data_IF_290247534963
#
_entry.id   IF_290247534963
#
_cell.length_a   1.000
_cell.length_b   1.000
_cell.length_c   1.000
_cell.angle_alpha   90.00
_cell.angle_beta   90.00
_cell.angle_gamma   90.00
#
_symmetry.space_group_name_H-M   'P 1'
#
loop_
_entity.id
_entity.type
_entity.pdbx_description
1 polymer ?
#
# COMPACT_ATOMS: atom_id res chain seq x y z
N UNK A 1 -6.46 -2.81 15.76
CA UNK A 1 -6.97 -2.88 17.18
C UNK A 1 -7.26 -3.86 17.50
N UNK A 2 -7.13 -5.02 16.95
CA UNK A 2 -7.42 -6.34 17.99
C UNK A 2 -6.80 -7.28 16.05
N UNK A 3 -6.69 -8.65 16.58
CA UNK A 3 -6.80 -9.31 15.47
C UNK A 3 -8.29 -9.80 14.31
N UNK A 4 -7.59 -9.90 13.31
CA UNK A 4 -9.04 -10.07 12.32
C UNK A 4 -9.90 -11.52 12.33
N UNK A 5 -9.49 -12.47 12.96
CA UNK A 5 -10.13 -13.63 13.42
C UNK A 5 -11.09 -13.65 14.46
N UNK A 6 -11.25 -12.30 15.35
CA UNK A 6 -12.35 -11.65 15.68
C UNK A 6 -13.15 -10.63 15.37
N UNK A 7 -14.36 -11.06 14.59
CA UNK A 7 -14.88 -10.05 13.83
C UNK A 7 -16.08 -8.90 15.00
N UNK A 8 -16.62 -9.95 15.88
CA UNK A 8 -17.35 -9.63 17.46
C UNK A 8 -16.82 -8.44 17.91
N UNK A 9 -15.41 -8.51 18.53
CA UNK A 9 -14.88 -7.22 19.34
C UNK A 9 -14.58 -6.69 18.16
N UNK A 10 -14.14 -6.33 16.94
CA UNK A 10 -13.86 -5.51 15.64
C UNK A 10 -15.16 -4.78 16.15
N UNK A 11 -16.48 -5.23 15.21
CA UNK A 11 -17.99 -4.51 15.45
C UNK A 11 -17.93 -4.00 16.64
N UNK A 12 -17.74 -4.42 18.07
CA UNK A 12 -17.75 -3.96 19.27
C UNK A 12 -17.19 -2.40 18.87
N UNK A 13 -15.50 -2.08 18.92
CA UNK A 13 -14.62 -1.30 18.69
C UNK A 13 -15.35 -0.72 17.90
N UNK A 14 -15.45 -0.40 16.69
CA UNK A 14 -16.40 0.27 15.38
C UNK A 14 -17.64 0.63 16.08
N UNK A 15 -18.25 0.14 16.89
CA UNK A 15 -19.14 1.01 17.39
C UNK A 15 -19.19 1.97 19.19
N UNK A 16 -18.38 1.99 19.50
CA UNK A 16 -17.79 2.53 20.54
C UNK A 16 -16.74 3.42 20.37
N UNK A 17 -16.19 3.62 19.19
CA UNK A 17 -15.19 4.59 19.02
C UNK A 17 -15.88 5.78 18.33
N UNK A 18 -15.09 6.88 17.91
CA UNK A 18 -15.31 7.72 17.41
C UNK A 18 -14.47 7.89 15.92
N UNK A 19 -13.03 6.98 16.43
CA UNK A 19 -11.78 7.14 15.75
C UNK A 19 -12.32 5.77 14.57
N UNK A 20 -11.82 6.67 13.07
CA UNK A 20 -11.79 5.53 11.69
C UNK A 20 -11.18 3.92 12.24
N UNK A 21 -11.92 3.65 11.72
CA UNK A 21 -11.02 2.04 11.97
C UNK A 21 -10.64 1.35 10.62
N UNK A 22 -9.41 1.40 10.55
CA UNK A 22 -8.15 0.76 9.57
C UNK A 22 -8.06 -0.66 10.43
N UNK A 23 -8.25 -1.70 9.13
CA UNK A 23 -7.77 -2.63 9.26
C UNK A 23 -7.63 -3.49 7.71
N UNK A 24 -6.56 -4.55 7.59
CA UNK A 24 -6.74 -4.98 5.99
C UNK A 24 -5.03 -5.30 5.70
N UNK A 25 -4.14 -5.19 6.90
CA UNK A 25 -2.76 -6.00 6.70
C UNK A 25 -2.50 -7.40 6.42
N UNK A 26 -3.61 -8.52 6.88
CA UNK A 26 -3.52 -10.00 7.10
C UNK A 26 -4.53 -10.05 6.04
N UNK A 27 -5.20 -9.01 4.88
CA UNK A 27 -6.28 -9.44 4.34
C UNK A 27 -5.11 -9.47 2.68
N UNK A 28 -5.62 -10.49 2.12
CA UNK A 28 -4.72 -10.90 1.09
C UNK A 28 -5.97 -11.44 -0.44
N UNK A 29 -7.42 -11.41 -0.06
CA UNK A 29 -8.29 -11.89 -0.39
C UNK A 29 -9.50 -11.34 -0.64
N UNK A 30 -10.40 -10.62 -1.72
CA UNK A 30 -11.35 -10.23 -1.90
C UNK A 30 -12.42 -10.31 -0.99
N UNK A 31 -12.63 -11.73 -0.98
CA UNK A 31 -13.80 -12.66 -0.28
C UNK A 31 -14.03 -11.96 1.50
N UNK A 32 -12.18 -12.12 2.00
CA UNK A 32 -11.84 -11.82 3.68
C UNK A 32 -12.45 -10.20 3.81
N UNK A 33 -13.02 -9.53 3.39
CA UNK A 33 -13.45 -8.10 2.85
C UNK A 33 -15.15 -7.97 3.39
N UNK A 34 -15.97 -9.04 3.13
CA UNK A 34 -16.63 -9.53 2.69
C UNK A 34 -17.89 -8.95 4.27
N UNK A 35 -17.80 -10.08 5.00
CA UNK A 35 -17.98 -9.71 6.34
C UNK A 35 -18.17 -8.39 7.16
N UNK A 36 -16.67 -8.09 7.20
CA UNK A 36 -15.93 -6.34 7.60
C UNK A 36 -17.08 -5.55 6.89
N UNK A 37 -17.43 -5.45 5.75
CA UNK A 37 -17.94 -4.75 5.14
C UNK A 37 -19.44 -4.92 5.32
N UNK A 38 -20.53 -5.91 5.64
CA UNK A 38 -21.70 -5.97 6.35
C UNK A 38 -22.23 -5.54 7.21
N UNK A 39 -21.30 -5.94 7.57
CA UNK A 39 -20.88 -5.52 9.48
C UNK A 39 -20.89 -3.89 9.73
N UNK A 40 -20.37 -3.41 9.01
CA UNK A 40 -19.78 -1.73 9.49
C UNK A 40 -18.87 -1.78 10.19
N UNK A 41 -17.48 -2.85 10.22
CA UNK A 41 -16.77 -3.23 10.85
C UNK A 41 -15.59 -1.82 10.41
N UNK A 42 -15.43 -1.63 9.73
CA UNK A 42 -14.69 -0.90 9.21
C UNK A 42 -14.42 0.41 8.52
N UNK A 43 -13.51 1.51 8.47
CA UNK A 43 -13.81 2.92 7.74
C UNK A 43 -12.70 2.84 6.15
N UNK A 44 -11.37 2.28 6.64
CA UNK A 44 -10.63 1.97 5.94
C UNK A 44 -9.83 0.63 5.61
N UNK A 45 -9.61 -0.05 4.79
CA UNK A 45 -9.08 -1.03 4.01
C UNK A 45 -7.65 -0.78 3.75
N UNK A 46 -7.15 -1.70 4.19
CA UNK A 46 -5.22 -1.29 4.86
C UNK A 46 -4.79 -2.66 3.93
N UNK A 47 -4.47 -2.79 2.90
CA UNK A 47 -4.13 -4.06 1.64
C UNK A 47 -2.48 -4.02 1.89
N UNK A 48 -1.96 -4.83 1.54
CA UNK A 48 -0.08 -5.18 1.36
C UNK A 48 -0.16 -5.45 -0.11
N UNK A 49 0.59 -4.74 -1.17
CA UNK A 49 0.72 -4.34 -2.20
C UNK A 49 1.81 -5.63 -2.75
N UNK A 50 2.48 -5.79 -1.72
CA UNK A 50 3.62 -7.04 -1.73
C UNK A 50 2.62 -8.34 -1.61
N UNK A 51 1.82 -8.40 -0.61
CA UNK A 51 1.10 -9.62 -1.10
C UNK A 51 -0.12 -9.87 -1.99
N UNK A 52 -0.59 -9.07 -2.57
CA UNK A 52 -1.69 -8.74 -3.59
C UNK A 52 -1.51 -8.03 -4.76
N UNK A 53 -0.22 -7.52 -4.98
CA UNK A 53 -0.44 -6.64 -6.29
C UNK A 53 -1.66 -5.78 -6.71
N UNK A 54 -1.51 -5.26 -8.05
CA UNK A 54 -2.04 -3.73 -7.99
C UNK A 54 -3.29 -4.26 -8.43
N UNK A 55 -3.49 -5.85 -9.00
CA UNK A 55 -5.09 -6.08 -9.76
C UNK A 55 -5.83 -6.12 -8.48
N UNK A 56 -5.46 -7.23 -7.34
CA UNK A 56 -6.39 -7.53 -6.65
C UNK A 56 -6.86 -6.55 -5.39
N UNK A 57 -5.34 -5.64 -5.41
CA UNK A 57 -6.41 -4.23 -4.29
C UNK A 57 -7.48 -3.49 -5.23
N UNK A 58 -7.04 -2.98 -6.06
CA UNK A 58 -8.37 -2.75 -6.96
C UNK A 58 -9.04 -3.47 -7.06
N UNK A 59 -9.34 -4.65 -6.91
CA UNK A 59 -11.18 -5.40 -6.77
C UNK A 59 -11.46 -5.21 -5.43
N UNK A 60 -10.50 -5.22 -4.72
CA UNK A 60 -10.79 -4.96 -3.02
C UNK A 60 -11.05 -3.75 -2.50
N UNK A 61 -10.83 -3.10 -3.65
CA UNK A 61 -11.21 -1.23 -3.24
C UNK A 61 -12.28 -0.79 -3.86
N UNK A 62 -12.70 -1.44 -5.50
CA UNK A 62 -14.11 -1.23 -6.19
C UNK A 62 -15.17 -1.81 -5.07
N UNK A 63 -14.99 -3.39 -4.32
CA UNK A 63 -15.63 -3.48 -3.50
C UNK A 63 -16.38 -2.93 -2.04
N UNK A 64 -15.09 -1.61 -1.14
CA UNK A 64 -14.85 -1.14 -0.58
C UNK A 64 -15.61 0.53 -0.81
N UNK A 65 -15.65 0.72 -1.87
CA UNK A 65 -15.97 2.06 -2.43
C UNK A 65 -17.81 2.07 -2.54
N UNK A 66 -18.64 0.96 -2.60
CA UNK A 66 -19.46 1.17 -2.77
C UNK A 66 -20.66 0.83 -1.40
N UNK A 67 -19.13 0.28 -0.42
CA UNK A 67 -19.36 0.69 1.12
C UNK A 67 -18.83 2.36 1.89
N UNK A 68 -18.94 2.62 0.59
CA UNK A 68 -18.29 4.22 1.37
C UNK A 68 -16.88 3.65 2.01
N UNK A 69 -16.07 2.97 1.70
CA UNK A 69 -14.95 2.42 2.72
C UNK A 69 -13.86 2.98 2.05
N UNK A 70 -12.45 3.85 2.86
CA UNK A 70 -11.49 4.31 1.88
C UNK A 70 -10.43 2.96 1.97
N UNK A 71 -9.50 3.33 0.68
CA UNK A 71 -8.36 2.66 0.52
C UNK A 71 -7.46 3.12 1.11
N UNK A 72 -6.41 2.66 1.86
CA UNK A 72 -5.14 2.87 2.35
C UNK A 72 -4.33 1.64 2.00
N UNK A 73 -3.60 1.55 0.74
CA UNK A 73 -2.53 0.48 0.87
C UNK A 73 -1.60 0.42 0.87
N UNK A 74 -0.66 -0.54 1.36
CA UNK A 74 0.98 0.19 1.73
C UNK A 74 2.01 -1.17 1.12
N UNK A 75 3.17 -0.74 1.23
CA UNK A 75 3.97 -1.78 0.97
C UNK A 75 5.37 -1.66 2.05
N UNK A 76 6.04 -2.99 2.10
CA UNK A 76 7.15 -2.77 2.49
C UNK A 76 8.24 -2.90 2.13
N UNK A 77 7.96 -3.35 0.58
CA UNK A 77 9.09 -2.83 -0.67
C UNK A 77 10.15 -1.67 -0.84
N UNK A 78 11.08 -2.16 -1.80
CA UNK A 78 11.82 -0.68 -2.20
C UNK A 78 11.24 0.17 -3.01
N UNK A 79 12.28 1.19 -4.23
CA UNK A 79 11.37 1.82 -5.21
C UNK A 79 10.35 0.96 -6.32
N UNK A 80 10.82 0.02 -6.35
CA UNK A 80 9.52 -0.79 -7.32
C UNK A 80 8.57 -0.86 -6.92
N UNK A 81 8.30 -1.46 -5.47
CA UNK A 81 6.97 -1.01 -4.77
C UNK A 81 6.44 0.44 -4.85
N UNK A 82 7.21 1.49 -4.53
CA UNK A 82 6.70 2.75 -4.52
C UNK A 82 6.49 2.73 -6.07
N UNK A 83 7.07 2.65 -6.96
CA UNK A 83 6.23 2.84 -8.50
C UNK A 83 4.80 2.41 -8.66
N UNK A 84 5.09 1.07 -8.02
CA UNK A 84 3.56 0.38 -8.22
C UNK A 84 2.38 0.72 -7.31
N UNK A 85 2.96 1.27 -5.72
CA UNK A 85 1.80 1.90 -5.15
C UNK A 85 1.57 3.48 -5.63
N UNK A 86 2.39 4.17 -6.41
CA UNK A 86 1.72 5.73 -6.90
C UNK A 86 1.07 5.28 -8.24
N UNK A 87 0.91 3.99 -8.64
CA UNK A 87 0.24 4.01 -9.72
C UNK A 87 -1.11 3.25 -9.47
N UNK A 88 -1.17 2.51 -8.81
CA UNK A 88 -2.31 2.04 -7.61
C UNK A 88 -2.87 3.44 -6.89
N UNK A 89 -2.29 3.87 -6.51
CA UNK A 89 -3.16 5.17 -5.73
C UNK A 89 -4.34 5.79 -6.49
N UNK A 90 -2.99 6.74 -7.73
CA UNK A 90 -4.22 7.00 -8.50
C UNK A 90 -5.01 6.65 -9.82
N UNK A 91 -5.53 5.66 -9.64
CA UNK A 91 -6.47 4.19 -10.27
C UNK A 91 -7.30 3.50 -9.30
N UNK A 92 -7.23 4.72 -7.48
CA UNK A 92 -8.32 4.26 -7.18
C UNK A 92 -9.10 5.68 -6.85
N UNK A 93 -10.34 5.56 -7.20
CA UNK A 93 -11.52 6.59 -6.75
C UNK A 93 -11.40 7.07 -5.39
N UNK A 94 -11.55 5.86 -4.19
CA UNK A 94 -11.59 5.70 -2.75
C UNK A 94 -10.05 5.70 -2.00
N UNK A 95 -9.35 6.22 -2.81
CA UNK A 95 -8.33 6.53 -2.52
C UNK A 95 -7.62 7.39 -1.28
N UNK A 96 -6.94 7.21 -0.02
CA UNK A 96 -6.89 7.74 1.56
C UNK A 96 -5.32 8.39 1.68
N UNK A 97 -4.66 7.18 1.57
CA UNK A 97 -3.05 7.57 1.86
C UNK A 97 -2.38 6.30 1.47
N UNK A 98 -1.22 6.43 0.86
CA UNK A 98 -0.30 5.40 1.00
C UNK A 98 1.25 5.54 1.79
N UNK A 99 1.29 4.27 1.96
CA UNK A 99 2.38 4.08 3.19
C UNK A 99 3.13 3.69 2.42
N UNK A 100 4.47 4.16 2.35
CA UNK A 100 6.10 3.87 1.80
C UNK A 100 7.00 3.75 2.69
N UNK A 101 7.99 2.66 2.43
CA UNK A 101 8.92 2.98 3.75
C UNK A 101 10.30 3.77 3.33
N UNK A 102 10.09 4.86 4.33
CA UNK A 102 10.92 5.56 3.50
C UNK A 102 12.64 5.31 4.17
N UNK A 103 13.20 5.74 3.44
CA UNK A 103 14.72 5.42 3.40
C UNK A 103 15.26 6.59 4.42
N UNK A 104 15.98 6.01 6.10
CA UNK A 104 16.58 7.53 6.73
C UNK A 104 17.81 7.27 6.63
N UNK A 105 18.42 6.29 6.20
CA UNK A 105 19.57 6.12 5.99
C UNK A 105 20.69 6.41 4.15
N UNK A 106 21.50 7.55 4.62
CA UNK A 106 21.82 7.87 3.11
C UNK A 106 22.18 6.76 2.16
N UNK A 107 23.28 6.03 2.32
CA UNK A 107 23.21 4.64 1.98
C UNK A 107 21.66 3.85 1.37
N UNK A 108 20.70 3.77 1.78
CA UNK A 108 19.71 3.08 1.21
C UNK A 108 19.09 4.12 -0.04
N UNK A 109 19.05 5.53 0.64
CA UNK A 109 18.33 6.39 0.10
C UNK A 109 19.26 6.50 -1.19
N UNK A 110 20.51 6.35 -1.70
CA UNK A 110 21.74 6.24 -2.48
C UNK A 110 21.34 5.20 -3.19
N UNK A 111 21.04 3.62 -2.64
CA UNK A 111 20.92 2.85 -3.57
C UNK A 111 19.66 2.22 -3.92
N UNK A 112 18.39 2.61 -3.27
CA UNK A 112 17.10 2.95 -4.32
C UNK A 112 16.86 3.87 -5.27
N UNK A 113 17.78 5.04 -5.53
CA UNK A 113 18.16 6.18 -6.32
C UNK A 113 18.94 5.08 -7.25
N UNK A 114 19.84 4.81 -7.40
CA UNK A 114 20.69 4.00 -8.52
C UNK A 114 19.64 2.83 -8.98
N UNK A 115 19.01 2.14 -8.39
CA UNK A 115 18.06 0.93 -8.57
C UNK A 115 16.80 1.81 -9.56
N UNK A 116 16.19 2.78 -9.23
CA UNK A 116 14.90 2.99 -10.03
C UNK A 116 14.97 4.53 -10.40
N UNK A 117 15.68 5.13 -9.73
CA UNK A 117 16.26 6.80 -10.14
C UNK A 117 15.76 7.41 -9.29
N UNK A 118 16.36 8.51 -9.14
CA UNK A 118 16.22 9.50 -7.40
C UNK A 118 14.82 10.57 -7.45
N UNK A 119 14.46 10.79 -8.97
CA UNK A 119 13.13 11.48 -9.00
C UNK A 119 11.75 10.72 -8.10
N UNK A 120 11.76 9.24 -8.64
CA UNK A 120 10.90 8.08 -7.77
C UNK A 120 10.41 8.51 -6.55
N UNK A 121 11.24 8.58 -5.77
CA UNK A 121 10.98 8.60 -4.16
C UNK A 121 11.62 9.89 -3.73
N UNK A 122 11.40 11.03 -4.86
CA UNK A 122 11.31 12.40 -4.34
C UNK A 122 10.02 12.91 -3.78
N UNK A 123 9.87 13.47 -2.28
CA UNK A 123 9.00 13.74 -2.12
C UNK A 123 8.69 15.04 -1.33
N UNK A 124 7.41 16.11 -2.34
CA UNK A 124 7.85 17.28 -2.32
C UNK A 124 6.33 17.64 -1.37
N UNK A 125 5.99 17.89 0.20
CA UNK A 125 5.30 18.78 0.43
C UNK A 125 4.26 17.19 1.14
N UNK A 126 4.94 16.34 1.05
CA UNK A 126 4.64 15.06 1.88
C UNK A 126 3.59 14.57 0.47
N UNK A 127 4.03 14.60 -1.05
CA UNK A 127 3.43 14.15 -1.97
C UNK A 127 4.40 13.91 -2.79
N UNK A 128 4.10 12.89 -3.41
CA UNK A 128 4.94 12.34 -4.80
C UNK A 128 4.20 12.23 -6.11
N UNK A 129 5.17 12.93 -6.96
CA UNK A 129 4.53 12.82 -8.40
C UNK A 129 4.20 11.62 -8.77
N UNK A 130 3.57 11.20 -9.81
CA UNK A 130 3.13 10.05 -10.51
C UNK A 130 3.92 9.78 -11.75
N UNK A 131 5.01 9.19 -11.59
CA UNK A 131 6.12 8.51 -13.32
C UNK A 131 4.76 8.77 -14.28
N UNK A 132 5.31 9.18 -14.92
CA UNK A 132 4.27 9.57 -16.24
C UNK A 132 4.85 8.36 -17.74
N UNK A 133 5.78 7.70 -17.35
CA UNK A 133 6.28 6.26 -18.40
C UNK A 133 5.24 5.46 -18.34
N UNK A 134 5.91 4.91 -19.68
CA UNK A 134 4.72 3.60 -19.77
C UNK A 134 4.93 2.71 -19.07
N UNK A 135 3.88 1.41 -18.07
CA UNK A 135 3.73 0.58 -17.29
C UNK A 135 3.92 1.11 -15.92
N UNK A 136 5.56 1.04 -15.56
CA UNK A 136 5.21 1.20 -13.60
C UNK A 136 5.93 2.95 -13.68
N UNK A 137 6.71 3.07 -15.19
CA UNK A 137 6.93 4.56 -15.46
C UNK A 137 8.49 4.67 -14.76
N UNK A 138 9.34 3.63 -14.69
CA UNK A 138 10.44 2.91 -13.99
C UNK A 138 11.48 2.52 -15.24
N UNK A 139 12.72 2.64 -15.26
CA UNK A 139 13.56 1.32 -15.56
C UNK A 139 14.15 0.90 -14.50
N UNK A 140 14.39 -0.33 -13.69
CA UNK A 140 15.03 -1.06 -13.07
C UNK A 140 16.95 -1.20 -13.84
N UNK A 141 17.71 -0.83 -12.89
CA UNK A 141 18.85 -0.60 -13.68
C UNK A 141 19.82 -2.04 -12.48
N UNK A 142 19.63 -2.85 -13.52
CA UNK A 142 20.29 -4.26 -13.02
C UNK A 142 22.01 -4.22 -12.56
N UNK A 143 22.44 -3.63 -13.14
CA UNK A 143 23.88 -3.56 -12.51
C UNK A 143 24.06 -2.84 -11.26
N UNK A 144 22.90 -2.01 -10.83
CA UNK A 144 22.50 -1.77 -9.50
C UNK A 144 22.10 -2.91 -8.62
N UNK A 145 21.09 -3.48 -8.70
CA UNK A 145 20.82 -4.54 -8.60
C UNK A 145 21.56 -5.88 -7.85
N UNK A 146 22.61 -5.94 -8.95
CA UNK A 146 23.70 -6.79 -8.93
C UNK A 146 24.70 -6.21 -7.63
N UNK A 147 25.49 -5.12 -8.13
CA UNK A 147 25.89 -4.20 -6.78
C UNK A 147 25.25 -4.29 -5.55
N UNK A 148 24.35 -4.04 -4.99
CA UNK A 148 23.43 -4.26 -3.99
C UNK A 148 22.85 -5.43 -3.58
N UNK A 149 23.21 -6.64 -4.16
CA UNK A 149 22.84 -8.08 -3.64
C UNK A 149 23.44 -8.25 -2.74
N UNK A 150 22.49 -8.56 -1.36
CA UNK A 150 22.86 -8.97 -0.58
C UNK A 150 23.48 -10.37 -0.56
N UNK A 151 24.62 -10.39 -0.01
CA UNK A 151 25.63 -11.75 0.02
C UNK A 151 24.96 -12.37 1.09
N UNK A 152 24.55 -13.72 0.79
CA UNK A 152 24.08 -14.61 2.17
C UNK A 152 25.00 -14.51 3.52
N UNK A 153 24.46 -14.08 4.38
CA UNK A 153 24.76 -14.01 5.29
C UNK A 153 23.74 -14.79 6.61
#
# INVERSE_FOLDING_TARGET
>A
PCPLANLAAIRRISMETVTPVGLGRTIDAPWQIQDLLREDAIDVIRPSISRCGIARIRRMAVIAEVHYIAAAPYHDGGPVATAAALHLAASLPNFYIQQVPFPEAEEDRRMRAEIAGASLEAVREGFFALPTGAGLGITVNEKALEKYRGGEA
#
